data_IF_593871666113
#
_entry.id   IF_593871666113
#
_cell.length_a   1.000
_cell.length_b   1.000
_cell.length_c   1.000
_cell.angle_alpha   90.00
_cell.angle_beta   90.00
_cell.angle_gamma   90.00
#
_symmetry.space_group_name_H-M   'P 1'
#
loop_
_entity.id
_entity.type
_entity.pdbx_description
1 polymer ?
#
# COMPACT_ATOMS: atom_id res chain seq x y z
N UNK A 1 -3.02 8.61 9.40
CA UNK A 1 -2.44 10.39 9.24
C UNK A 1 -1.81 10.46 10.20
N UNK A 2 -1.94 11.25 11.67
CA UNK A 2 -1.17 11.20 12.69
C UNK A 2 0.06 10.37 12.89
N UNK A 3 -0.27 9.35 12.81
CA UNK A 3 0.89 8.65 13.36
C UNK A 3 2.20 8.63 12.28
N UNK A 4 2.00 8.79 11.23
CA UNK A 4 2.55 8.77 10.32
C UNK A 4 3.32 9.76 9.84
N UNK A 5 2.51 10.89 10.19
CA UNK A 5 2.92 12.27 10.26
C UNK A 5 4.00 12.26 11.39
N UNK A 6 3.94 11.49 12.27
CA UNK A 6 4.55 11.79 13.38
C UNK A 6 6.00 10.89 12.88
N UNK A 7 5.94 10.07 12.56
CA UNK A 7 7.03 8.91 11.69
C UNK A 7 7.34 8.31 10.84
N UNK A 8 7.89 9.45 9.83
CA UNK A 8 7.58 8.83 8.27
C UNK A 8 8.21 7.85 7.59
N UNK A 9 9.57 7.53 8.60
CA UNK A 9 10.20 6.20 8.29
C UNK A 9 9.52 4.82 8.19
N UNK A 10 8.30 5.00 9.03
CA UNK A 10 7.21 3.69 8.80
C UNK A 10 6.39 3.85 7.51
N UNK A 11 6.05 4.98 6.54
CA UNK A 11 4.95 5.15 5.67
C UNK A 11 4.84 3.86 4.87
N UNK A 12 5.42 3.07 4.59
CA UNK A 12 5.82 1.52 3.85
C UNK A 12 4.52 0.91 4.73
N UNK A 13 5.15 0.69 5.58
CA UNK A 13 4.28 -0.18 6.57
C UNK A 13 3.07 0.13 7.02
N UNK A 14 2.54 1.55 7.38
CA UNK A 14 1.47 2.32 7.31
C UNK A 14 0.21 1.99 6.06
N UNK A 15 1.59 2.17 5.18
CA UNK A 15 0.42 2.06 4.00
C UNK A 15 0.36 0.37 3.42
N UNK A 16 0.99 -0.59 3.75
CA UNK A 16 0.55 -1.95 3.39
C UNK A 16 -0.48 -2.51 5.09
N UNK A 17 -0.85 -2.19 6.18
CA UNK A 17 -1.64 -2.33 7.03
C UNK A 17 -2.57 -1.48 5.88
N UNK A 18 -2.80 -0.09 5.54
CA UNK A 18 -3.65 0.13 5.15
C UNK A 18 -4.61 -0.76 3.83
N UNK A 19 -3.61 -1.09 2.87
CA UNK A 19 -3.63 -2.06 2.03
C UNK A 19 -4.73 -3.11 2.46
N UNK A 20 -4.03 -4.16 3.48
CA UNK A 20 -4.75 -5.35 3.95
C UNK A 20 -6.03 -4.74 4.31
N UNK A 21 -6.09 -3.62 4.92
CA UNK A 21 -7.69 -3.22 5.63
C UNK A 21 -8.27 -2.53 4.43
N UNK A 22 -8.24 -2.25 3.39
CA UNK A 22 -9.07 -1.77 2.26
C UNK A 22 -9.81 -2.85 1.42
N UNK A 23 -9.10 -3.89 1.72
CA UNK A 23 -9.34 -5.54 0.87
C UNK A 23 -10.79 -6.26 1.29
N UNK A 24 -11.02 -5.48 3.16
CA UNK A 24 -12.07 -5.78 3.95
C UNK A 24 -13.44 -4.36 3.90
N UNK A 25 -12.50 -3.39 3.95
CA UNK A 25 -13.38 -2.28 4.38
C UNK A 25 -12.75 -1.02 3.28
N UNK A 26 -12.82 -1.21 2.13
CA UNK A 26 -12.70 -0.12 0.91
C UNK A 26 -12.74 1.43 1.25
N UNK A 27 -14.36 1.85 1.90
CA UNK A 27 -14.01 3.06 2.43
C UNK A 27 -13.11 3.11 3.56
N UNK A 28 -12.58 2.85 4.08
CA UNK A 28 -12.37 3.01 5.33
C UNK A 28 -10.51 3.60 4.23
N UNK A 29 -9.74 3.01 3.31
CA UNK A 29 -9.24 2.97 2.48
C UNK A 29 -9.11 4.45 1.68
N UNK A 30 -10.73 4.75 0.62
CA UNK A 30 -10.83 5.97 0.48
C UNK A 30 -10.76 7.21 1.48
N UNK A 31 -11.50 6.75 2.35
CA UNK A 31 -11.29 8.20 3.44
C UNK A 31 -9.73 8.75 3.88
N UNK A 32 -9.38 8.00 3.83
CA UNK A 32 -7.55 8.02 4.50
C UNK A 32 -7.25 8.61 3.56
N UNK A 33 -7.41 8.23 1.74
CA UNK A 33 -6.98 8.89 0.77
C UNK A 33 -7.40 10.13 0.55
N UNK A 34 -8.81 10.20 0.63
CA UNK A 34 -9.07 11.19 0.51
C UNK A 34 -9.11 12.97 1.43
N UNK A 35 -8.89 12.36 2.90
CA UNK A 35 -8.65 13.26 3.69
C UNK A 35 -7.06 13.22 3.08
N UNK A 36 -5.99 12.87 2.75
CA UNK A 36 -4.63 13.02 2.65
C UNK A 36 -4.34 13.97 1.56
N UNK A 37 -5.32 13.98 0.42
CA UNK A 37 -5.64 14.76 -0.56
C UNK A 37 -6.27 15.99 -0.13
N UNK A 38 -6.63 16.31 0.63
CA UNK A 38 -7.51 17.46 1.30
C UNK A 38 -6.35 18.22 2.04
N UNK A 39 -5.70 17.51 2.92
CA UNK A 39 -4.45 17.73 3.69
C UNK A 39 -3.63 18.50 3.20
N UNK A 40 -3.38 17.58 2.11
CA UNK A 40 -2.15 17.94 1.33
C UNK A 40 -2.25 19.61 0.33
N UNK A 41 -4.08 19.59 0.02
CA UNK A 41 -4.32 20.63 -0.94
C UNK A 41 -4.25 21.98 0.01
N UNK A 42 -4.87 21.79 1.48
CA UNK A 42 -4.48 22.86 2.73
C UNK A 42 -2.89 22.87 3.03
N UNK A 43 -2.27 22.64 2.68
CA UNK A 43 -0.35 22.52 3.19
C UNK A 43 -0.09 23.19 1.81
N UNK A 44 -0.40 22.90 1.05
CA UNK A 44 0.12 23.34 -0.25
C UNK A 44 -0.33 24.66 0.00
N UNK A 45 -1.71 25.34 -0.19
CA UNK A 45 -1.59 26.49 -0.31
C UNK A 45 -1.55 27.00 0.76
N UNK A 46 -1.15 26.86 2.03
CA UNK A 46 -0.41 27.27 2.65
C UNK A 46 0.98 27.77 2.97
N UNK A 47 1.88 26.96 2.22
CA UNK A 47 3.15 26.89 1.89
C UNK A 47 3.64 25.96 3.47
N UNK A 48 2.65 25.02 3.70
CA UNK A 48 3.27 23.97 4.63
C UNK A 48 4.06 23.14 4.12
N UNK A 49 5.30 23.41 4.00
CA UNK A 49 6.14 22.16 3.05
C UNK A 49 6.03 20.75 4.04
N UNK A 50 6.40 21.01 5.26
CA UNK A 50 6.81 19.47 6.25
C UNK A 50 5.38 18.82 6.02
N UNK A 51 4.21 19.43 6.03
CA UNK A 51 2.74 18.81 5.77
C UNK A 51 2.80 18.04 4.42
N UNK A 52 2.80 18.68 3.40
CA UNK A 52 3.19 18.38 2.16
C UNK A 52 4.46 17.05 2.04
N UNK A 53 5.03 17.31 2.40
CA UNK A 53 5.92 16.15 2.47
C UNK A 53 5.44 14.75 3.11
N UNK A 54 5.29 15.06 4.44
CA UNK A 54 4.56 13.63 5.17
C UNK A 54 3.53 13.21 3.85
N UNK A 55 2.26 13.32 3.67
CA UNK A 55 1.29 13.71 2.72
C UNK A 55 1.58 13.57 1.53
N UNK A 56 2.15 13.99 1.00
CA UNK A 56 2.73 13.08 -0.25
C UNK A 56 3.51 12.10 -0.33
N UNK A 57 4.25 11.69 0.93
CA UNK A 57 5.10 10.52 1.23
C UNK A 57 4.22 9.29 1.20
N UNK A 58 2.80 10.30 2.35
CA UNK A 58 1.82 8.66 2.57
C UNK A 58 1.22 8.20 1.04
N UNK A 59 0.56 9.02 0.08
CA UNK A 59 0.11 9.05 -1.49
C UNK A 59 0.92 8.49 -1.81
N UNK A 60 2.28 8.18 -2.07
CA UNK A 60 3.42 7.60 -2.82
C UNK A 60 3.14 6.14 -2.77
N UNK A 61 3.37 5.56 -1.21
CA UNK A 61 3.14 4.32 -0.76
C UNK A 61 1.77 3.66 -0.65
N UNK A 62 0.61 4.48 -1.15
CA UNK A 62 -0.64 4.31 -1.44
C UNK A 62 -1.08 3.98 -2.90
N UNK A 63 0.10 4.92 -3.48
CA UNK A 63 -0.23 4.65 -5.13
C UNK A 63 0.87 3.34 -5.32
N UNK A 64 1.63 3.16 -4.62
CA UNK A 64 2.37 1.78 -4.92
C UNK A 64 1.71 0.44 -4.24
N UNK A 65 0.85 0.59 -3.22
CA UNK A 65 0.29 -0.51 -3.19
C UNK A 65 -1.26 -0.60 -3.73
N UNK A 66 -1.13 0.21 -4.85
CA UNK A 66 -2.75 0.14 -5.99
C UNK A 66 -3.71 0.13 -4.81
N UNK A 67 -3.71 1.11 -3.42
CA UNK A 67 -4.95 1.42 -2.92
C UNK A 67 -5.37 2.90 -3.89
N UNK A 68 -4.30 3.51 -4.46
CA UNK A 68 -4.73 4.41 -4.94
C UNK A 68 -4.50 4.95 -6.29
N UNK A 69 -5.07 5.01 -7.12
CA UNK A 69 -4.85 5.13 -8.67
C UNK A 69 -3.59 6.14 -9.30
N UNK A 70 -3.03 5.66 -10.05
CA UNK A 70 -1.84 6.88 -10.22
C UNK A 70 -1.93 7.70 -10.83
N UNK A 71 -3.03 8.41 -11.41
CA UNK A 71 -3.43 9.64 -11.74
C UNK A 71 -3.45 10.52 -10.88
N UNK A 72 -3.37 10.71 -9.47
CA UNK A 72 -3.49 10.61 -8.14
C UNK A 72 -1.68 11.46 -8.24
N UNK A 73 -1.18 11.08 -8.03
CA UNK A 73 0.25 10.80 -8.18
C UNK A 73 1.04 11.88 -9.44
N UNK A 74 0.18 11.49 -10.59
CA UNK A 74 0.59 12.44 -12.03
C UNK A 74 0.10 14.13 -11.46
N UNK A 75 -1.29 13.79 -11.26
CA UNK A 75 -1.49 15.62 -11.26
C UNK A 75 -0.93 15.76 -9.81
N UNK A 76 -0.72 15.31 -8.92
CA UNK A 76 0.47 15.77 -7.31
C UNK A 76 1.42 16.42 -8.38
N UNK A 77 2.53 15.43 -9.15
CA UNK A 77 3.67 16.06 -9.58
C UNK A 77 3.27 17.11 -10.51
N UNK A 78 1.93 16.90 -11.51
CA UNK A 78 1.70 18.62 -12.21
C UNK A 78 1.98 19.75 -11.94
N UNK A 79 1.02 19.27 -10.68
CA UNK A 79 0.80 20.93 -9.59
C UNK A 79 2.27 21.19 -8.83
N UNK A 80 3.17 20.65 -8.25
CA UNK A 80 4.08 20.83 -7.66
C UNK A 80 5.54 21.33 -8.85
N UNK A 81 5.10 20.94 -10.06
CA UNK A 81 6.46 21.36 -11.26
C UNK A 81 5.93 22.68 -12.35
N UNK A 82 4.53 23.06 -12.22
CA UNK A 82 4.02 23.67 -13.17
C UNK A 82 4.54 25.49 -13.04
N UNK A 83 4.69 25.51 -11.93
CA UNK A 83 5.37 26.73 -11.37
C UNK A 83 6.26 26.24 -10.07
N UNK A 84 7.48 25.65 -10.75
CA UNK A 84 8.72 25.52 -9.37
C UNK A 84 9.35 26.69 -8.34
N UNK A 85 8.94 26.24 -7.48
CA UNK A 85 9.95 27.01 -6.33
C UNK A 85 10.55 26.04 -5.62
N UNK A 86 11.85 26.51 -4.94
CA UNK A 86 12.66 25.46 -4.11
C UNK A 86 11.72 24.74 -3.38
N UNK A 87 10.73 24.86 -2.27
CA UNK A 87 9.94 23.65 -1.66
C UNK A 87 9.03 23.01 -2.76
N UNK A 88 8.57 23.64 -3.76
CA UNK A 88 7.47 22.70 -4.34
C UNK A 88 8.27 21.26 -5.61
N UNK A 89 9.95 22.18 -5.78
CA UNK A 89 10.50 21.48 -6.12
C UNK A 89 11.13 19.73 -5.36
N UNK A 90 11.70 20.50 -4.01
CA UNK A 90 11.89 20.09 -2.97
C UNK A 90 11.36 18.56 -2.38
N UNK A 91 9.40 18.72 -2.47
CA UNK A 91 8.42 18.16 -2.03
C UNK A 91 8.19 16.98 -3.34
N UNK A 92 8.51 17.48 -4.53
CA UNK A 92 7.87 16.80 -5.59
C UNK A 92 9.53 15.73 -6.12
N UNK A 93 10.44 16.13 -5.53
CA UNK A 93 11.73 15.41 -5.84
C UNK A 93 11.95 14.35 -4.32
N UNK A 94 11.15 14.66 -3.56
CA UNK A 94 10.96 13.37 -2.43
C UNK A 94 9.32 12.70 -2.64
N UNK A 95 8.54 12.72 -3.60
CA UNK A 95 7.65 12.26 -3.69
C UNK A 95 7.75 11.06 -5.15
N UNK A 96 8.95 11.67 -5.66
CA UNK A 96 9.57 10.68 -7.21
C UNK A 96 10.19 9.76 -6.68
N UNK A 97 10.90 10.18 -5.36
CA UNK A 97 11.39 9.02 -5.04
C UNK A 97 11.30 8.05 -4.96
N UNK A 98 9.90 7.83 -4.04
CA UNK A 98 9.20 6.90 -3.49
C UNK A 98 8.03 6.00 -4.43
N UNK A 99 7.87 6.69 -5.37
CA UNK A 99 6.43 6.48 -6.32
C UNK A 99 6.99 6.43 -7.60
N UNK A 100 8.59 6.65 -7.84
CA UNK A 100 8.88 6.69 -8.81
C UNK A 100 9.37 5.58 -9.96
N UNK A 101 9.75 4.13 -9.12
CA UNK A 101 9.65 2.80 -9.87
C UNK A 101 8.42 2.09 -10.36
N UNK A 102 7.10 2.38 -9.22
CA UNK A 102 5.74 2.04 -9.63
C UNK A 102 5.28 3.06 -10.96
N UNK A 103 5.46 4.60 -11.31
CA UNK A 103 5.04 4.93 -12.39
C UNK A 103 6.03 4.49 -13.40
N UNK A 104 7.38 4.18 -13.22
CA UNK A 104 7.90 3.68 -14.39
C UNK A 104 7.61 2.29 -15.02
N UNK A 105 7.08 1.64 -14.37
CA UNK A 105 6.46 0.38 -14.66
C UNK A 105 4.84 0.70 -15.10
N UNK A 106 3.90 1.32 -14.63
CA UNK A 106 2.25 1.46 -15.00
C UNK A 106 2.14 2.20 -15.80
N UNK A 107 3.49 3.69 -15.82
CA UNK A 107 2.91 4.60 -16.39
C UNK A 107 3.92 5.33 -17.44
N UNK A 108 4.90 4.39 -18.20
CA UNK A 108 6.58 5.37 -18.61
C UNK A 108 6.62 6.66 -19.14
N UNK A 109 5.30 6.64 -20.03
CA UNK A 109 4.88 8.02 -20.82
C UNK A 109 4.84 9.23 -20.07
N UNK A 110 4.08 8.38 -18.72
CA UNK A 110 3.75 10.05 -18.08
C UNK A 110 5.04 10.27 -17.04
N UNK A 111 5.16 9.30 -16.55
CA UNK A 111 7.04 9.58 -15.87
C UNK A 111 8.08 10.32 -16.49
N UNK A 112 8.48 9.61 -18.07
CA UNK A 112 9.27 10.48 -18.81
C UNK A 112 8.74 11.94 -19.38
N UNK A 113 7.66 12.29 -18.88
CA UNK A 113 6.81 13.50 -19.07
C UNK A 113 7.70 14.38 -17.72
N UNK A 114 7.29 13.96 -16.42
CA UNK A 114 7.75 14.35 -15.37
C UNK A 114 9.03 14.82 -15.34
N UNK A 115 10.37 13.52 -15.87
CA UNK A 115 11.26 13.61 -15.47
C UNK A 115 11.88 14.82 -16.66
N UNK A 116 11.68 14.63 -17.89
CA UNK A 116 11.68 16.27 -19.05
C UNK A 116 11.40 17.55 -18.16
N UNK A 117 10.35 17.56 -17.28
CA UNK A 117 9.91 18.96 -16.42
C UNK A 117 10.84 19.42 -15.62
N UNK A 118 11.50 18.14 -14.71
CA UNK A 118 12.80 18.16 -13.95
C UNK A 118 14.04 18.69 -14.73
N UNK A 119 14.57 18.22 -15.89
CA UNK A 119 15.11 18.27 -16.39
C UNK A 119 14.89 19.85 -17.16
N UNK A 120 14.03 20.25 -17.50
CA UNK A 120 13.57 21.81 -17.98
C UNK A 120 13.88 22.55 -16.61
N UNK A 121 13.67 22.59 -15.72
CA UNK A 121 13.62 23.23 -14.52
C UNK A 121 15.37 23.46 -13.77
N UNK A 122 16.10 22.21 -13.91
CA UNK A 122 17.41 22.37 -13.80
C UNK A 122 18.34 23.29 -15.02
N UNK A 123 17.54 23.40 -16.27
CA UNK A 123 18.27 24.25 -17.61
C UNK A 123 17.72 25.69 -17.07
N UNK A 124 16.43 25.95 -16.78
CA UNK A 124 16.23 27.10 -16.72
C UNK A 124 16.98 28.07 -15.45
N UNK A 125 17.56 27.26 -14.47
CA UNK A 125 18.45 27.65 -13.78
C UNK A 125 17.74 28.63 -12.58
N UNK A 126 16.88 28.84 -12.35
CA UNK A 126 15.63 29.50 -11.73
C UNK A 126 15.92 28.89 -10.13
N UNK A 127 15.96 27.66 -9.47
CA UNK A 127 16.09 27.26 -8.10
C UNK A 127 17.64 27.13 -7.43
N UNK A 128 17.18 27.34 -6.19
CA UNK A 128 19.00 27.26 -5.36
C UNK A 128 19.39 25.96 -6.02
N UNK A 129 21.15 26.13 -5.63
CA UNK A 129 21.96 24.89 -5.87
C UNK A 129 21.70 23.34 -5.38
N UNK A 130 21.16 23.75 -4.02
CA UNK A 130 20.52 23.10 -2.96
C UNK A 130 19.66 21.61 -4.33
N UNK A 131 18.74 22.66 -4.53
CA UNK A 131 17.60 21.95 -4.96
C UNK A 131 17.87 21.25 -6.65
N UNK A 132 18.65 21.50 -6.96
CA UNK A 132 19.44 21.48 -8.45
C UNK A 132 20.29 20.10 -8.16
N UNK A 133 21.10 20.51 -6.65
CA UNK A 133 21.50 18.97 -6.45
C UNK A 133 20.63 17.26 -5.96
N UNK A 134 19.44 17.74 -5.35
CA UNK A 134 18.51 17.27 -5.31
C UNK A 134 17.36 16.31 -6.40
N UNK A 135 17.41 16.69 -7.58
CA UNK A 135 17.02 16.76 -8.77
C UNK A 135 17.86 15.84 -9.59
N UNK A 136 19.78 16.22 -9.33
CA UNK A 136 20.54 16.04 -9.86
C UNK A 136 20.58 13.90 -9.30
N UNK A 137 20.74 13.95 -7.79
CA UNK A 137 20.14 12.58 -7.02
C UNK A 137 19.40 12.25 -7.84
N UNK A 138 18.15 12.62 -7.74
CA UNK A 138 16.69 11.93 -8.50
C UNK A 138 17.09 11.05 -9.81
N UNK A 139 17.82 12.00 -10.96
CA UNK A 139 18.04 11.28 -12.06
C UNK A 139 19.54 10.00 -11.84
N UNK A 140 19.98 9.85 -10.59
CA UNK A 140 21.08 9.10 -10.57
C UNK A 140 19.99 7.73 -9.78
N UNK A 141 19.19 8.28 -9.02
CA UNK A 141 17.78 7.13 -8.33
C UNK A 141 17.57 6.40 -9.68
N UNK A 142 16.88 6.86 -10.71
CA UNK A 142 16.24 6.60 -11.34
C UNK A 142 17.35 5.45 -12.09
N UNK A 143 18.30 6.02 -12.76
CA UNK A 143 19.38 5.36 -13.43
C UNK A 143 19.89 4.04 -13.02
N UNK A 144 19.90 3.90 -11.56
CA UNK A 144 20.10 2.74 -10.57
C UNK A 144 18.92 2.10 -10.33
N UNK A 145 17.87 2.22 -11.45
CA UNK A 145 16.66 1.81 -11.28
C UNK A 145 16.41 1.32 -10.19
N UNK A 146 15.95 2.56 -9.00
CA UNK A 146 15.16 2.73 -7.70
C UNK A 146 15.42 1.08 -6.76
N UNK A 147 16.94 0.80 -6.71
CA UNK A 147 17.55 -0.04 -6.17
C UNK A 147 17.60 -0.40 -5.05
N UNK A 148 17.01 1.26 -3.95
CA UNK A 148 17.23 1.79 -3.00
C UNK A 148 15.72 2.12 -2.42
N UNK A 149 14.76 2.26 -3.82
CA UNK A 149 13.88 3.14 -2.97
C UNK A 149 12.40 1.72 -3.68
N UNK A 150 12.53 0.71 -3.41
CA UNK A 150 11.85 -0.13 -4.59
C UNK A 150 10.10 0.26 -3.82
N UNK A 151 9.37 0.16 -5.10
CA UNK A 151 8.01 0.48 -5.35
C UNK A 151 7.15 0.06 -3.82
N UNK A 152 7.52 -1.46 -3.90
CA UNK A 152 6.92 -2.36 -2.75
C UNK A 152 7.79 -3.28 -2.02
N UNK A 153 8.51 -3.37 -1.05
CA UNK A 153 9.11 -4.23 -0.55
C UNK A 153 8.85 -5.33 -0.67
N UNK A 154 9.18 -6.46 -0.73
CA UNK A 154 8.93 -7.89 -0.86
C UNK A 154 7.81 -8.20 0.80
N UNK A 155 8.58 -8.07 1.91
CA UNK A 155 8.08 -7.75 3.03
C UNK A 155 6.69 -7.85 3.27
N UNK A 156 6.65 -6.23 2.27
CA UNK A 156 5.05 -5.66 2.48
C UNK A 156 4.21 -6.19 1.51
N UNK A 157 4.70 -6.72 0.79
CA UNK A 157 3.67 -7.36 -0.56
C UNK A 157 2.82 -8.34 0.53
N UNK A 158 1.33 -7.93 1.06
CA UNK A 158 0.89 -8.98 1.53
C UNK A 158 -0.72 -9.01 0.95
N UNK A 159 -0.87 -8.36 -0.20
CA UNK A 159 -2.24 -8.46 -0.45
C UNK A 159 -2.00 -8.82 -2.22
N UNK A 160 -2.47 -10.00 -2.43
CA UNK A 160 -2.81 -10.57 -3.77
C UNK A 160 -4.02 -9.52 -4.79
N UNK A 161 -2.89 -9.54 -5.67
CA UNK A 161 -3.18 -8.79 -7.02
C UNK A 161 -5.09 -8.69 -7.13
N UNK A 162 -5.52 -9.78 -6.81
CA UNK A 162 -6.97 -10.04 -7.24
C UNK A 162 -7.94 -9.34 -6.48
N UNK A 163 -7.04 -9.56 -5.10
CA UNK A 163 -7.99 -8.94 -3.91
C UNK A 163 -7.86 -7.34 -3.78
N UNK A 164 -6.67 -6.96 -4.21
CA UNK A 164 -6.90 -5.11 -4.40
C UNK A 164 -8.28 -4.05 -4.61
N UNK A 165 -8.01 -3.51 -4.54
CA UNK A 165 -9.28 -2.23 -4.42
C UNK A 165 -9.09 -0.66 -4.34
N UNK A 166 -8.55 -0.24 -6.03
CA UNK A 166 -8.38 1.12 -6.39
C UNK A 166 -9.02 2.14 -6.31
N UNK A 167 -8.74 2.94 -5.87
CA UNK A 167 -9.53 3.87 -5.51
C UNK A 167 -9.06 5.47 -6.97
N UNK A 168 -9.98 5.48 -7.51
CA UNK A 168 -10.31 6.82 -8.54
C UNK A 168 -10.41 7.90 -8.02
N UNK A 169 -9.24 8.44 -6.93
CA UNK A 169 -9.81 9.89 -6.73
C UNK A 169 -8.72 11.09 -7.58
N UNK A 170 -9.44 12.16 -7.86
CA UNK A 170 -8.93 12.88 -8.52
C UNK A 170 -8.73 14.09 -7.64
N UNK A 171 -6.90 14.83 -7.65
CA UNK A 171 -6.71 15.90 -6.86
C UNK A 171 -7.52 17.35 -7.04
N UNK A 172 -8.83 17.30 -7.94
CA UNK A 172 -9.35 19.00 -8.15
C UNK A 172 -10.66 18.95 -7.42
N UNK A 173 -10.70 17.12 -6.98
CA UNK A 173 -12.81 16.67 -7.03
C UNK A 173 -12.69 17.01 -5.52
N UNK A 174 -14.46 17.12 -5.49
CA UNK A 174 -15.03 17.94 -4.10
C UNK A 174 -14.82 16.88 -3.26
N UNK A 175 -14.05 16.88 -2.42
CA UNK A 175 -13.59 16.02 -1.55
C UNK A 175 -14.34 16.03 0.26
N UNK A 176 -15.52 14.81 0.84
CA UNK A 176 -15.48 15.34 1.46
C UNK A 176 -15.07 14.01 2.82
N UNK A 177 -14.21 15.26 3.39
CA UNK A 177 -13.58 14.67 4.76
C UNK A 177 -14.11 13.67 5.79
N UNK A 178 -15.75 14.17 5.92
CA UNK A 178 -16.14 13.43 6.62
C UNK A 178 -15.36 13.70 8.53
N UNK A 179 -15.80 14.89 9.04
CA UNK A 179 -14.76 15.73 10.15
C UNK A 179 -15.59 15.28 11.31
N UNK A 180 -17.00 14.91 11.25
CA UNK A 180 -17.56 14.28 11.93
C UNK A 180 -17.71 13.12 12.41
N UNK A 181 -16.72 12.09 11.86
CA UNK A 181 -16.30 10.63 12.29
C UNK A 181 -15.35 10.82 13.74
N UNK A 182 -14.82 11.82 13.37
CA UNK A 182 -13.44 11.93 14.53
C UNK A 182 -13.93 11.93 16.01
N UNK A 183 -15.47 12.84 15.60
CA UNK A 183 -16.37 13.70 17.19
C UNK A 183 -17.40 12.27 17.33
N UNK A 184 -16.84 11.88 18.87
CA UNK A 184 -18.50 11.18 19.61
C UNK A 184 -19.69 11.72 19.58
N UNK A 185 -21.03 10.72 18.73
CA UNK A 185 -21.75 11.63 18.58
C UNK A 185 -22.94 10.37 19.37
N UNK A 186 -24.00 10.23 19.97
CA UNK A 186 -25.12 9.80 20.60
C UNK A 186 -25.72 8.93 19.19
N UNK A 187 -25.65 7.66 19.07
CA UNK A 187 -26.08 6.95 17.99
C UNK A 187 -27.55 6.10 18.92
N UNK A 188 -28.80 6.55 18.10
CA UNK A 188 -29.68 6.27 18.60
C UNK A 188 -30.53 4.69 18.15
N UNK A 189 -29.14 4.28 17.21
CA UNK A 189 -29.31 2.73 16.70
C UNK A 189 -27.85 1.88 16.70
N UNK A 190 -27.39 2.30 17.88
CA UNK A 190 -26.31 1.67 18.47
C UNK A 190 -26.46 0.50 18.58
N UNK A 191 -27.74 -0.08 19.02
CA UNK A 191 -27.42 -1.81 18.87
C UNK A 191 -27.63 -2.56 18.22
N UNK A 192 -28.18 -2.01 16.85
CA UNK A 192 -28.10 -2.93 15.61
C UNK A 192 -27.13 -2.26 14.95
N UNK A 193 -25.95 -1.28 15.06
CA UNK A 193 -25.15 -0.80 14.56
C UNK A 193 -23.50 -1.47 15.14
N UNK A 194 -24.01 -1.98 16.12
CA UNK A 194 -22.98 -2.97 17.07
C UNK A 194 -23.08 -4.76 16.61
N UNK A 195 -24.46 -4.89 16.32
CA UNK A 195 -24.70 -6.00 15.84
C UNK A 195 -24.31 -6.58 14.93
N UNK A 196 -24.49 -5.24 13.83
CA UNK A 196 -23.87 -5.11 12.33
C UNK A 196 -22.31 -5.30 12.43
N UNK A 197 -21.76 -5.09 13.10
CA UNK A 197 -20.24 -4.81 13.15
C UNK A 197 -19.93 -6.24 13.53
N UNK A 198 -20.25 -6.23 14.64
CA UNK A 198 -19.97 -8.05 15.15
C UNK A 198 -20.29 -8.99 14.15
N UNK A 199 -21.12 -8.92 13.05
CA UNK A 199 -21.42 -10.07 12.14
C UNK A 199 -20.40 -9.81 10.83
N UNK A 200 -19.75 -8.44 10.54
CA UNK A 200 -19.06 -8.32 9.51
C UNK A 200 -17.64 -8.60 10.10
N UNK A 201 -17.61 -8.07 11.51
CA UNK A 201 -16.08 -8.81 11.99
C UNK A 201 -15.97 -10.31 12.14
N UNK A 202 -16.95 -11.14 12.41
CA UNK A 202 -17.00 -12.67 12.35
C UNK A 202 -16.70 -13.14 11.02
N UNK A 203 -17.15 -12.41 9.89
CA UNK A 203 -17.29 -13.14 8.16
C UNK A 203 -15.56 -12.67 7.96
N UNK A 204 -15.25 -11.84 8.22
CA UNK A 204 -13.96 -11.09 8.20
C UNK A 204 -12.84 -12.10 8.39
N UNK A 205 -12.89 -12.59 9.88
CA UNK A 205 -11.89 -13.19 10.78
C UNK A 205 -12.19 -14.83 10.25
N UNK A 206 -13.38 -15.26 9.90
CA UNK A 206 -13.82 -16.32 9.53
C UNK A 206 -14.16 -17.26 11.35
N UNK A 207 -14.88 -16.32 12.27
CA UNK A 207 -15.52 -16.76 12.99
C UNK A 207 -16.85 -17.73 13.35
N UNK A 208 -17.28 -18.02 12.07
CA UNK A 208 -18.19 -18.13 11.79
C UNK A 208 -18.23 -19.53 10.94
N UNK A 209 -17.56 -20.46 10.91
CA UNK A 209 -17.67 -21.18 9.77
C UNK A 209 -16.64 -22.48 11.25
N UNK A 210 -16.65 -22.17 12.23
CA UNK A 210 -15.93 -23.47 12.93
C UNK A 210 -17.39 -24.37 13.89
N UNK A 211 -18.49 -23.80 13.45
CA UNK A 211 -19.71 -24.44 14.59
C UNK A 211 -20.74 -24.96 13.83
N UNK A 212 -20.86 -25.66 12.86
CA UNK A 212 -21.47 -26.82 12.22
C UNK A 212 -21.00 -28.05 12.24
N UNK A 213 -20.38 -28.66 13.23
CA UNK A 213 -19.21 -30.21 13.18
C UNK A 213 -19.62 -30.77 13.87
N UNK A 214 -20.45 -30.80 14.88
CA UNK A 214 -21.93 -31.64 15.88
C UNK A 214 -22.43 -32.50 15.16
N UNK A 215 -22.07 -33.47 15.03
CA UNK A 215 -22.97 -34.55 14.86
C UNK A 215 -22.07 -35.68 16.11
N UNK A 216 -23.02 -36.23 16.85
CA UNK A 216 -22.99 -37.34 17.65
C UNK A 216 -22.38 -38.46 17.64
N UNK A 217 -21.34 -38.95 17.90
CA UNK A 217 -21.51 -40.15 18.49
C UNK A 217 -21.39 -40.44 19.53
N UNK A 218 -21.49 -40.78 21.03
CA UNK A 218 -21.13 -41.34 22.12
C UNK A 218 -21.17 -42.74 22.58
N UNK A 219 -19.86 -43.38 22.18
CA UNK A 219 -19.82 -44.83 22.80
C UNK A 219 -18.35 -45.05 23.76
N UNK A 220 -18.23 -44.89 24.79
CA UNK A 220 -17.75 -45.05 25.42
C UNK A 220 -16.37 -46.26 25.20
N UNK A 221 -15.45 -46.01 26.13
CA UNK A 221 -14.24 -47.43 26.51
C UNK A 221 -12.75 -47.07 27.12
N UNK A 222 -12.86 -47.15 28.09
CA UNK A 222 -11.95 -47.15 29.64
C UNK A 222 -10.30 -46.79 28.88
N UNK A 223 -9.54 -45.54 29.53
CA UNK A 223 -7.78 -45.85 29.77
C UNK A 223 -6.68 -46.69 28.68
N UNK A 224 -6.02 -45.27 28.53
CA UNK A 224 -4.49 -45.35 28.52
C UNK A 224 -3.80 -44.12 28.34
N UNK A 225 -2.81 -43.92 29.18
CA UNK A 225 -1.83 -42.96 29.06
C UNK A 225 -1.09 -43.01 27.92
N UNK A 226 -1.08 -42.05 27.19
CA UNK A 226 -0.30 -41.92 25.69
C UNK A 226 0.56 -40.89 25.42
N UNK A 227 2.07 -40.66 25.86
CA UNK A 227 2.50 -39.23 25.82
C UNK A 227 2.95 -38.68 24.64
N UNK A 228 2.52 -37.18 24.46
CA UNK A 228 2.79 -36.74 22.68
C UNK A 228 3.69 -36.54 22.34
N UNK A 229 4.31 -37.61 22.12
CA UNK A 229 5.49 -37.41 20.97
C UNK A 229 5.09 -36.51 19.72
N UNK A 230 5.70 -35.86 19.83
CA UNK A 230 6.38 -34.59 18.99
C UNK A 230 6.67 -35.34 17.69
N UNK A 231 5.80 -34.90 16.30
CA UNK A 231 6.07 -35.03 15.52
C UNK A 231 7.20 -34.56 14.72
N UNK A 232 7.65 -35.35 14.74
CA UNK A 232 9.49 -34.82 14.00
C UNK A 232 9.05 -34.82 12.53
N UNK A 233 8.73 -33.76 12.19
CA UNK A 233 8.73 -33.81 10.68
C UNK A 233 10.34 -34.24 10.03
N UNK A 234 10.41 -35.20 9.17
CA UNK A 234 11.53 -35.92 8.37
C UNK A 234 11.12 -34.87 7.42
N UNK A 235 12.72 -34.02 7.38
CA UNK A 235 12.45 -33.16 5.92
C UNK A 235 13.47 -34.26 4.78
N UNK A 236 12.57 -34.68 3.60
CA UNK A 236 13.41 -35.71 2.85
C UNK A 236 14.30 -34.75 2.23
N UNK A 237 15.46 -34.71 1.96
CA UNK A 237 16.94 -34.30 1.07
C UNK A 237 16.84 -34.93 0.08
N UNK A 238 16.03 -36.56 0.10
CA UNK A 238 16.88 -37.28 -1.63
C UNK A 238 15.11 -36.92 -2.54
N UNK A 239 15.88 -36.53 -3.50
CA UNK A 239 14.36 -36.17 -4.75
C UNK A 239 13.74 -37.33 -5.23
N UNK A 240 13.93 -38.32 -4.46
CA UNK A 240 13.51 -39.77 -4.80
C UNK A 240 12.32 -39.78 -5.37
N UNK A 241 11.30 -39.12 -5.02
CA UNK A 241 9.67 -38.83 -5.59
C UNK A 241 9.75 -37.53 -6.56
N UNK A 242 10.55 -37.00 -6.56
CA UNK A 242 10.56 -36.50 -8.17
C UNK A 242 10.91 -37.13 -9.45
N UNK A 243 12.07 -37.90 -9.55
CA UNK A 243 13.18 -38.82 -9.86
C UNK A 243 11.73 -39.82 -10.29
N UNK A 244 11.18 -40.53 -9.76
CA UNK A 244 10.15 -41.50 -10.37
C UNK A 244 8.99 -40.75 -10.86
N UNK A 245 8.52 -39.58 -10.53
CA UNK A 245 7.49 -39.20 -11.00
C UNK A 245 8.08 -38.52 -12.62
N UNK A 246 8.99 -37.98 -12.81
CA UNK A 246 9.68 -37.50 -14.55
C UNK A 246 10.26 -39.30 -14.93
N UNK A 247 10.38 -39.82 -14.62
CA UNK A 247 10.48 -41.53 -14.73
C UNK A 247 9.31 -41.62 -15.52
N UNK A 248 8.37 -41.73 -14.95
CA UNK A 248 6.52 -41.68 -15.57
C UNK A 248 6.60 -41.55 -16.61
N UNK A 249 6.96 -39.79 -16.25
CA UNK A 249 6.42 -38.95 -17.18
C UNK A 249 7.21 -39.61 -18.48
N UNK A 250 8.42 -39.49 -18.54
CA UNK A 250 9.03 -39.77 -19.71
C UNK A 250 8.78 -41.44 -19.93
N UNK A 251 8.27 -42.24 -19.39
CA UNK A 251 8.05 -43.45 -20.48
C UNK A 251 6.35 -43.33 -20.37
N UNK A 252 5.66 -42.81 -20.25
CA UNK A 252 4.01 -42.49 -20.60
C UNK A 252 4.51 -41.49 -22.58
N UNK A 253 5.44 -40.94 -22.24
CA UNK A 253 5.43 -40.20 -23.65
C UNK A 253 6.30 -40.45 -24.21
N UNK A 254 6.94 -42.09 -24.61
CA UNK A 254 7.68 -42.98 -24.95
C UNK A 254 7.00 -43.64 -25.13
N UNK A 255 5.82 -44.21 -24.36
CA UNK A 255 4.81 -45.49 -24.86
C UNK A 255 3.37 -44.86 -25.92
#
# INVERSE_FOLDING_TARGET
MKAQAASTPFTSIYAAMTAIINTKLPQVGELLLTRLIVQFRKAFRRNDKAVCLSSTMFIAHLVNHLVAHEIVALQLLSLLLERPSDDSVEVAVGFTREVGQFLSEVSPKANNGVFERFRAILHEGMIDKRVQYMIEVLFQVRKDKYKDNLAIPSELDLVAEEDQITHMISLDDTLDVQEGLGVFKFDEEWEKNEERYEQIRAEILGEGSEESGSEEDSSDGEDEVTEETKKMEIIDQTNTNIVELRRKIYLTIMS
#
